data_IF_633822277954
#
_entry.id   IF_633822277954
#
_cell.length_a   1.000
_cell.length_b   1.000
_cell.length_c   1.000
_cell.angle_alpha   90.00
_cell.angle_beta   90.00
_cell.angle_gamma   90.00
#
_symmetry.space_group_name_H-M   'P 1'
#
loop_
_entity.id
_entity.type
_entity.pdbx_description
1 polymer ?
#
# COMPACT_ATOMS: atom_id res chain seq x y z
N UNK A 1 -18.57 -64.16 -1.59
CA UNK A 1 -18.14 -62.91 -2.24
C UNK A 1 -18.36 -61.65 -1.04
N UNK A 2 -17.41 -61.31 -0.43
CA UNK A 2 -17.14 -60.04 0.61
C UNK A 2 -17.64 -58.47 -0.01
N UNK A 3 -18.42 -58.27 0.80
CA UNK A 3 -18.75 -56.79 0.58
C UNK A 3 -17.85 -56.10 1.19
N UNK A 4 -17.12 -54.70 0.10
CA UNK A 4 -15.81 -53.95 0.87
C UNK A 4 -17.28 -52.91 0.82
N UNK A 5 -17.37 -52.94 1.99
CA UNK A 5 -18.01 -51.45 2.26
C UNK A 5 -16.76 -50.17 2.40
N UNK A 6 -16.59 -49.07 1.08
CA UNK A 6 -15.77 -48.31 1.24
C UNK A 6 -16.09 -46.88 2.20
N UNK A 7 -14.74 -46.91 2.75
CA UNK A 7 -15.15 -45.96 3.69
C UNK A 7 -14.97 -44.03 3.12
N UNK A 8 -16.30 -43.13 3.15
CA UNK A 8 -16.85 -41.90 3.22
C UNK A 8 -15.07 -41.39 2.66
N UNK A 9 -14.23 -41.06 1.40
CA UNK A 9 -13.52 -40.49 1.43
C UNK A 9 -14.20 -38.82 1.55
N UNK A 10 -13.47 -38.50 2.96
CA UNK A 10 -13.76 -37.52 3.60
C UNK A 10 -12.91 -36.44 3.15
N UNK A 11 -13.51 -35.67 2.30
CA UNK A 11 -13.09 -34.54 1.36
C UNK A 11 -12.52 -33.49 2.41
N UNK A 12 -11.27 -33.67 2.90
CA UNK A 12 -10.77 -32.28 3.61
C UNK A 12 -11.30 -30.82 2.43
N UNK A 13 -12.04 -30.10 2.91
CA UNK A 13 -12.20 -29.15 2.24
C UNK A 13 -10.98 -28.38 3.16
N UNK A 14 -9.65 -28.38 2.14
CA UNK A 14 -8.54 -27.23 2.42
C UNK A 14 -9.33 -25.92 2.28
N UNK A 15 -9.23 -25.75 3.63
CA UNK A 15 -10.09 -23.92 3.57
C UNK A 15 -8.79 -23.28 4.12
N UNK A 16 -9.15 -22.49 2.12
CA UNK A 16 -7.70 -22.22 1.77
C UNK A 16 -7.97 -20.53 2.76
N UNK A 17 -6.88 -20.65 3.25
CA UNK A 17 -6.25 -19.69 4.72
C UNK A 17 -6.29 -18.31 3.70
N UNK A 18 -6.83 -17.06 3.91
CA UNK A 18 -6.71 -16.36 4.10
C UNK A 18 -5.24 -15.62 4.32
N UNK A 19 -4.78 -14.87 3.10
CA UNK A 19 -3.79 -14.24 3.60
C UNK A 19 -3.00 -13.26 4.29
N UNK A 20 -2.35 -13.36 5.30
CA UNK A 20 -2.01 -12.24 6.49
C UNK A 20 -1.74 -11.18 5.95
N UNK A 21 -2.65 -9.96 6.21
CA UNK A 21 -2.22 -8.64 5.46
C UNK A 21 -1.14 -8.11 6.12
N UNK A 22 0.00 -7.15 5.93
CA UNK A 22 0.69 -6.74 6.41
C UNK A 22 0.60 -5.14 5.21
N UNK A 23 -0.24 -3.61 5.95
CA UNK A 23 -0.09 -2.81 4.99
C UNK A 23 0.97 -1.55 6.03
N UNK A 24 2.30 -1.33 5.38
CA UNK A 24 2.90 0.33 6.11
C UNK A 24 2.70 1.33 5.39
N UNK A 25 1.73 2.05 6.30
CA UNK A 25 1.33 3.33 6.14
C UNK A 25 2.25 4.32 6.66
N UNK A 26 2.68 5.25 5.87
CA UNK A 26 3.30 6.44 5.92
C UNK A 26 2.51 7.92 6.29
N UNK A 27 2.67 8.85 7.08
CA UNK A 27 2.35 10.06 6.92
C UNK A 27 3.25 11.06 6.90
N UNK A 28 2.84 12.05 5.88
CA UNK A 28 4.44 13.38 5.34
C UNK A 28 3.00 14.51 5.53
N UNK A 29 4.22 15.26 6.62
CA UNK A 29 3.12 16.97 6.54
C UNK A 29 3.19 17.53 5.53
N UNK A 30 1.91 18.17 4.79
CA UNK A 30 1.64 18.83 4.03
C UNK A 30 1.03 20.43 4.13
N UNK A 31 2.11 21.19 4.69
CA UNK A 31 1.84 22.24 5.68
C UNK A 31 0.64 23.38 4.74
N UNK A 32 0.93 23.30 3.22
CA UNK A 32 -0.09 24.10 2.69
C UNK A 32 -1.77 23.65 2.46
N UNK A 33 -1.33 21.91 2.60
CA UNK A 33 -2.96 21.10 2.35
C UNK A 33 -3.91 21.13 3.53
N UNK A 34 -5.24 21.79 3.35
CA UNK A 34 -6.55 21.90 3.43
C UNK A 34 -7.03 20.78 3.75
N UNK A 35 -6.37 19.67 3.26
CA UNK A 35 -7.53 18.23 3.54
C UNK A 35 -6.28 16.83 3.44
N UNK A 36 -6.84 16.02 3.90
CA UNK A 36 -6.12 14.48 3.57
C UNK A 36 -5.36 14.11 2.59
N UNK A 37 -4.52 14.20 1.87
CA UNK A 37 -4.44 13.34 0.58
C UNK A 37 -3.55 11.82 0.61
N UNK A 38 -4.65 10.82 -0.02
CA UNK A 38 -3.70 9.81 -0.21
C UNK A 38 -3.11 9.76 -1.88
N UNK A 39 -1.66 9.11 -1.28
CA UNK A 39 -1.23 9.37 -2.49
C UNK A 39 -1.34 7.97 -3.41
N UNK A 40 -1.84 7.65 -4.87
CA UNK A 40 -1.76 6.59 -5.42
C UNK A 40 -1.11 6.09 -6.09
N UNK A 41 0.39 7.06 -6.47
CA UNK A 41 1.64 6.39 -6.95
C UNK A 41 2.92 6.93 -6.49
N UNK A 42 3.89 6.67 -6.68
CA UNK A 42 5.20 7.43 -6.28
C UNK A 42 6.27 7.57 -7.46
N UNK A 43 6.83 8.83 -7.58
CA UNK A 43 7.84 8.20 -9.22
C UNK A 43 9.29 7.69 -8.68
N UNK A 44 9.82 7.19 -9.62
CA UNK A 44 11.20 6.76 -9.51
C UNK A 44 12.23 7.83 -9.38
N UNK A 45 11.54 9.14 -9.17
CA UNK A 45 12.69 10.52 -8.71
C UNK A 45 13.16 10.82 -7.15
N UNK A 46 14.04 11.09 -7.18
CA UNK A 46 14.48 11.66 -5.98
C UNK A 46 15.55 12.86 -6.88
N UNK A 47 14.40 14.25 -6.47
CA UNK A 47 14.95 15.28 -7.07
C UNK A 47 14.77 16.48 -5.41
N UNK A 48 15.72 16.70 -4.45
CA UNK A 48 15.10 16.91 -3.48
C UNK A 48 15.55 18.52 -3.78
N UNK A 49 14.54 19.61 -3.28
CA UNK A 49 14.80 21.15 -3.19
C UNK A 49 15.40 21.73 -2.28
N UNK A 50 15.49 21.01 -0.84
CA UNK A 50 16.37 20.94 -0.33
C UNK A 50 17.24 20.10 0.61
N UNK A 51 18.16 19.94 1.28
CA UNK A 51 18.68 18.94 1.79
C UNK A 51 17.84 18.06 2.83
N UNK A 52 17.87 16.76 3.08
CA UNK A 52 17.55 16.07 4.05
C UNK A 52 18.18 16.56 5.41
N UNK A 53 17.29 15.62 6.21
CA UNK A 53 17.83 16.04 7.76
C UNK A 53 19.60 15.82 7.99
N UNK A 54 20.01 14.79 7.09
CA UNK A 54 20.84 13.87 6.92
C UNK A 54 21.87 15.07 5.82
N UNK A 55 21.44 15.69 5.18
CA UNK A 55 22.24 16.84 4.39
C UNK A 55 22.27 16.08 2.98
N UNK A 56 21.48 14.79 2.56
CA UNK A 56 21.85 14.45 1.28
C UNK A 56 20.62 15.44 0.50
N UNK A 57 21.18 15.47 -0.90
CA UNK A 57 20.32 16.40 -1.59
C UNK A 57 20.76 15.69 -3.60
N UNK A 58 19.91 14.92 -3.70
CA UNK A 58 19.72 14.49 -4.75
C UNK A 58 19.49 15.32 -5.47
N UNK A 59 19.96 15.21 -7.00
CA UNK A 59 19.49 15.86 -8.04
C UNK A 59 19.22 14.71 -9.37
N UNK A 60 17.64 15.34 -9.58
CA UNK A 60 17.06 14.54 -10.77
C UNK A 60 17.92 12.59 -10.71
N UNK A 61 17.61 12.26 -9.72
CA UNK A 61 18.63 10.66 -9.52
C UNK A 61 17.33 9.83 -9.53
N UNK A 62 17.66 8.75 -10.27
CA UNK A 62 16.75 7.51 -10.21
C UNK A 62 16.64 6.54 -8.81
N UNK A 63 15.93 6.45 -8.06
CA UNK A 63 15.34 6.29 -6.84
C UNK A 63 15.84 4.41 -6.89
N UNK A 64 15.33 3.53 -7.63
CA UNK A 64 15.74 2.68 -8.13
C UNK A 64 16.55 2.23 -9.72
N UNK A 65 17.54 1.23 -9.84
CA UNK A 65 18.16 1.36 -10.82
C UNK A 65 17.80 0.51 -12.02
N UNK A 66 16.50 0.37 -11.75
CA UNK A 66 15.69 -1.00 -12.70
C UNK A 66 13.96 0.31 -12.72
N UNK A 67 14.18 0.52 -14.44
CA UNK A 67 13.23 1.24 -15.10
C UNK A 67 13.30 2.59 -15.47
N UNK A 68 13.11 3.38 -16.04
CA UNK A 68 13.65 5.19 -16.17
C UNK A 68 13.17 5.98 -15.09
N UNK A 69 13.67 6.75 -15.06
CA UNK A 69 13.56 8.04 -13.66
C UNK A 69 11.80 8.33 -13.79
N UNK A 70 11.35 8.65 -14.46
CA UNK A 70 9.93 8.64 -14.84
C UNK A 70 8.95 7.45 -14.38
N UNK A 71 9.30 6.60 -14.52
CA UNK A 71 8.54 5.39 -14.01
C UNK A 71 7.99 5.52 -12.55
N UNK A 72 6.57 5.00 -12.49
CA UNK A 72 5.48 5.04 -11.22
C UNK A 72 5.66 3.55 -10.56
N UNK A 73 5.05 3.83 -9.51
CA UNK A 73 4.49 2.48 -8.85
C UNK A 73 3.51 2.46 -8.34
N UNK A 74 2.64 2.65 -8.07
CA UNK A 74 1.10 2.57 -7.51
C UNK A 74 0.58 1.63 -6.65
N UNK A 75 -0.32 2.45 -5.62
CA UNK A 75 -0.43 1.62 -4.55
C UNK A 75 -1.70 0.34 -5.46
N UNK A 76 -1.31 -0.70 -4.40
CA UNK A 76 -2.33 -2.02 -5.02
C UNK A 76 -3.60 -1.53 -4.73
N UNK A 77 -3.76 -1.37 -3.24
CA UNK A 77 -5.04 -0.61 -2.28
C UNK A 77 -5.79 0.20 -3.30
N UNK A 78 -7.24 -0.34 -3.19
CA UNK A 78 -8.51 0.61 -3.72
C UNK A 78 -8.42 1.61 -3.08
N UNK A 79 -7.75 3.00 -3.61
CA UNK A 79 -7.69 3.96 -2.66
C UNK A 79 -8.72 5.35 -2.89
N UNK A 80 -9.32 4.94 -3.86
CA UNK A 80 -10.51 5.55 -4.59
C UNK A 80 -11.79 5.10 -3.34
N UNK A 81 -12.20 3.78 -3.03
CA UNK A 81 -13.00 3.77 -2.65
C UNK A 81 -12.67 3.77 -0.83
N UNK A 82 -11.34 3.90 -0.73
CA UNK A 82 -10.93 4.11 0.81
C UNK A 82 -11.04 5.93 0.86
N UNK A 83 -10.82 6.57 -0.15
CA UNK A 83 -11.19 7.97 0.05
C UNK A 83 -13.15 8.50 0.02
N UNK A 84 -13.88 7.53 -0.66
CA UNK A 84 -15.31 7.67 -0.86
C UNK A 84 -15.59 6.99 0.72
N UNK A 85 -15.33 6.14 1.10
CA UNK A 85 -15.59 5.48 2.59
C UNK A 85 -15.17 6.64 3.34
N UNK A 86 -14.43 7.39 3.56
CA UNK A 86 -13.95 8.52 4.28
C UNK A 86 -14.25 9.54 4.62
N UNK A 87 -14.87 10.31 3.21
CA UNK A 87 -15.29 11.08 3.39
C UNK A 87 -16.85 11.35 3.32
N UNK A 88 -17.52 9.83 3.65
CA UNK A 88 -18.78 9.73 4.01
C UNK A 88 -19.06 9.31 5.02
N UNK A 89 -17.78 9.95 5.94
CA UNK A 89 -17.63 9.60 7.48
C UNK A 89 -17.70 11.25 7.89
N UNK A 90 -17.50 12.60 6.50
CA UNK A 90 -17.43 13.87 6.79
C UNK A 90 -15.67 14.29 7.14
N UNK A 91 -15.00 13.66 6.68
CA UNK A 91 -13.41 13.92 6.14
C UNK A 91 -13.40 14.55 5.26
N UNK A 92 -12.78 15.64 4.74
CA UNK A 92 -12.03 16.39 3.53
C UNK A 92 -10.73 14.90 3.11
N UNK A 93 -11.09 14.74 2.26
CA UNK A 93 -9.55 13.63 1.68
C UNK A 93 -9.72 13.77 0.04
N UNK A 94 -8.92 13.88 -0.31
CA UNK A 94 -8.36 13.79 -1.46
C UNK A 94 -7.37 12.42 -1.90
N UNK A 95 -7.59 12.17 -3.70
CA UNK A 95 -6.56 11.41 -4.05
C UNK A 95 -5.51 12.59 -4.38
N UNK A 96 -4.57 12.06 -4.83
CA UNK A 96 -3.24 12.80 -5.22
C UNK A 96 -2.36 11.99 -6.10
N UNK A 97 -1.84 11.90 -7.23
CA UNK A 97 -0.98 11.25 -8.58
C UNK A 97 0.30 11.84 -8.15
N UNK A 98 0.68 12.70 -7.24
CA UNK A 98 2.16 13.40 -6.78
C UNK A 98 2.23 13.62 -5.61
N UNK A 99 3.76 12.92 -5.05
CA UNK A 99 3.75 12.48 -3.36
C UNK A 99 4.94 13.16 -3.64
N UNK A 100 4.99 13.87 -4.78
CA UNK A 100 6.46 15.35 -5.03
C UNK A 100 7.82 14.40 -5.21
N UNK A 101 8.58 15.07 -5.14
CA UNK A 101 10.13 14.47 -5.29
C UNK A 101 11.15 14.35 -3.86
N UNK A 102 10.58 15.01 -3.09
CA UNK A 102 11.08 14.72 -1.93
C UNK A 102 11.42 13.55 -1.12
N UNK A 103 11.75 13.83 0.38
CA UNK A 103 11.70 12.53 1.52
C UNK A 103 10.18 11.45 1.39
N UNK A 104 9.05 12.38 1.00
CA UNK A 104 7.82 11.57 0.87
C UNK A 104 8.38 10.54 0.05
N UNK A 105 7.95 11.30 -1.47
CA UNK A 105 7.93 10.34 -2.45
C UNK A 105 9.13 9.12 -2.78
N UNK A 106 10.21 9.29 -1.97
CA UNK A 106 11.30 8.64 -1.90
C UNK A 106 11.29 7.50 -1.27
N UNK A 107 10.75 7.58 -0.21
CA UNK A 107 10.14 6.40 1.33
C UNK A 107 8.77 5.96 0.46
N UNK A 108 7.92 6.29 -0.10
CA UNK A 108 6.95 5.87 -0.75
C UNK A 108 6.77 4.65 -1.63
N UNK A 109 8.07 5.35 -2.58
CA UNK A 109 8.71 4.41 -4.22
C UNK A 109 8.95 3.41 -3.46
N UNK A 110 10.21 3.49 -2.32
CA UNK A 110 10.63 2.29 -1.57
C UNK A 110 9.96 1.38 -0.87
N UNK A 111 8.86 1.55 -0.62
CA UNK A 111 8.17 0.87 0.32
C UNK A 111 7.10 -0.02 -0.63
N UNK A 112 6.62 0.95 -1.66
CA UNK A 112 5.58 0.42 -2.83
C UNK A 112 6.69 -0.62 -3.75
N UNK A 113 7.82 -0.77 -4.18
CA UNK A 113 8.87 -1.80 -4.54
C UNK A 113 9.31 -2.66 -3.73
N UNK A 114 9.15 -2.49 -2.40
CA UNK A 114 9.33 -3.81 -1.43
C UNK A 114 8.24 -4.83 -1.33
N UNK A 115 6.58 -4.07 -1.52
CA UNK A 115 5.99 -4.16 -1.03
C UNK A 115 5.41 -5.58 -2.35
N UNK A 116 5.72 -4.90 -3.69
CA UNK A 116 5.99 -5.84 -4.70
C UNK A 116 6.53 -6.93 -5.02
N UNK A 117 7.91 -6.53 -4.35
CA UNK A 117 8.69 -7.69 -4.66
C UNK A 117 8.29 -9.11 -3.43
N UNK A 118 8.05 -8.85 -2.42
CA UNK A 118 7.97 -9.71 -1.53
C UNK A 118 6.49 -10.32 -1.87
N UNK A 119 5.36 -9.69 -2.47
CA UNK A 119 4.52 -10.64 -3.54
C UNK A 119 4.60 -11.25 -4.02
N UNK A 120 5.55 -10.75 -5.54
CA UNK A 120 5.67 -11.80 -5.94
C UNK A 120 6.79 -12.95 -5.99
N UNK A 121 7.38 -12.79 -4.87
CA UNK A 121 8.66 -13.75 -4.69
C UNK A 121 7.47 -15.06 -3.64
N UNK A 122 6.28 -14.46 -2.95
CA UNK A 122 5.31 -15.57 -2.64
C UNK A 122 4.92 -15.93 -3.42
N UNK A 123 4.33 -15.44 -4.79
CA UNK A 123 3.75 -15.86 -5.68
C UNK A 123 4.31 -17.23 -6.47
N UNK A 124 5.54 -17.05 -6.75
CA UNK A 124 6.71 -17.78 -7.45
C UNK A 124 7.55 -19.08 -6.92
N UNK A 125 6.75 -18.70 -5.30
CA UNK A 125 6.81 -20.37 -4.28
C UNK A 125 8.61 -19.89 -3.91
N UNK A 126 9.14 -18.53 -4.08
CA UNK A 126 10.77 -17.92 -3.88
C UNK A 126 10.99 -18.09 -2.24
N UNK A 127 9.70 -17.48 -1.95
CA UNK A 127 9.52 -16.87 -0.03
C UNK A 127 8.70 -17.69 0.45
N UNK A 128 8.66 -19.32 0.82
CA UNK A 128 7.65 -20.42 1.45
C UNK A 128 8.63 -20.52 2.88
N UNK A 129 8.05 -19.81 4.09
CA UNK A 129 8.50 -20.29 5.07
C UNK A 129 7.42 -21.21 5.42
N UNK A 130 8.05 -22.64 5.54
CA UNK A 130 6.87 -24.02 6.18
C UNK A 130 6.11 -23.64 7.14
N UNK A 131 4.45 -23.76 6.60
CA UNK A 131 4.16 -23.22 8.01
C UNK A 131 3.50 -21.89 8.17
N UNK A 132 3.40 -20.98 7.55
CA UNK A 132 3.09 -19.13 7.84
C UNK A 132 1.95 -19.41 6.74
N UNK A 133 1.12 -18.70 7.22
CA UNK A 133 -0.05 -18.22 5.97
C UNK A 133 0.32 -17.16 4.92
N UNK A 134 -0.05 -17.27 3.72
CA UNK A 134 0.44 -16.24 2.43
C UNK A 134 0.62 -15.26 3.10
N UNK A 135 1.40 -14.04 2.71
CA UNK A 135 1.73 -12.22 3.63
C UNK A 135 1.22 -12.08 2.06
N UNK A 136 0.33 -10.58 2.31
CA UNK A 136 0.52 -9.68 1.10
C UNK A 136 0.75 -8.50 1.95
N UNK A 137 1.69 -7.85 1.21
CA UNK A 137 2.32 -6.75 1.67
C UNK A 137 1.62 -5.41 0.64
N UNK A 138 1.44 -4.56 1.80
CA UNK A 138 0.99 -3.65 1.07
C UNK A 138 1.03 -1.87 1.28
N UNK A 139 1.74 -0.92 0.75
CA UNK A 139 2.27 0.72 1.27
C UNK A 139 1.08 1.48 0.76
N UNK A 140 0.70 2.47 2.13
CA UNK A 140 -0.01 3.75 1.36
C UNK A 140 0.64 4.74 2.18
N UNK A 141 0.57 6.14 1.80
CA UNK A 141 1.18 7.18 2.17
C UNK A 141 0.22 8.10 2.06
N UNK A 142 0.08 9.00 3.13
CA UNK A 142 -0.66 9.84 3.39
C UNK A 142 -0.30 11.46 3.76
N UNK A 143 -0.12 12.43 2.54
CA UNK A 143 0.05 13.44 2.90
C UNK A 143 -0.98 14.47 3.93
N UNK A 144 -0.72 14.44 5.60
CA UNK A 144 -2.07 15.17 6.57
C UNK A 144 -1.56 16.58 6.50
N UNK A 145 -2.49 17.44 6.47
CA UNK A 145 -2.81 18.64 7.13
C UNK A 145 -1.54 19.76 8.51
N UNK A 146 -1.21 20.23 8.21
CA UNK A 146 -0.41 20.82 9.78
C UNK A 146 -1.84 21.00 10.06
N UNK A 147 -1.30 20.61 11.80
CA UNK A 147 -2.11 20.62 12.47
C UNK A 147 -2.74 22.38 13.14
N UNK A 148 -2.17 23.76 12.63
CA UNK A 148 -3.14 24.99 12.61
C UNK A 148 -4.02 24.76 11.47
N UNK A 149 -3.85 24.04 10.33
CA UNK A 149 -4.77 23.81 9.45
C UNK A 149 -6.19 22.60 9.92
N UNK A 150 -5.54 21.53 10.49
CA UNK A 150 -6.51 20.49 10.99
C UNK A 150 -6.38 20.26 12.35
N UNK A 151 -7.09 20.39 13.31
CA UNK A 151 -6.71 20.21 14.72
C UNK A 151 -5.74 18.67 14.52
N UNK A 152 -4.95 18.63 15.55
CA UNK A 152 -4.86 17.15 15.94
C UNK A 152 -6.05 15.98 16.29
N UNK A 153 -6.50 16.29 17.11
CA UNK A 153 -7.81 15.48 16.99
C UNK A 153 -8.43 15.38 16.24
N UNK A 154 -8.81 15.85 15.53
CA UNK A 154 -9.36 15.55 13.93
C UNK A 154 -8.61 14.23 13.22
N UNK A 155 -7.23 14.65 13.40
CA UNK A 155 -6.18 13.84 12.43
C UNK A 155 -6.03 12.61 13.40
N UNK A 156 -6.24 12.14 14.58
CA UNK A 156 -6.42 10.94 15.01
C UNK A 156 -7.54 10.08 14.69
N UNK A 157 -8.61 11.32 14.50
CA UNK A 157 -9.68 10.49 13.78
C UNK A 157 -9.61 10.05 13.15
N UNK A 158 -9.30 10.88 11.84
CA UNK A 158 -9.09 10.19 10.26
C UNK A 158 -8.07 8.96 10.71
N UNK A 159 -7.23 9.16 11.10
CA UNK A 159 -6.10 8.15 11.09
C UNK A 159 -6.80 6.66 11.52
N UNK A 160 -7.72 6.34 12.69
CA UNK A 160 -8.43 6.06 13.26
C UNK A 160 -9.69 5.07 12.03
N UNK A 161 -10.16 6.18 11.73
CA UNK A 161 -10.95 5.61 10.50
C UNK A 161 -10.27 4.66 9.17
N UNK A 162 -8.85 5.79 8.72
CA UNK A 162 -7.95 5.04 7.70
C UNK A 162 -7.49 3.96 8.07
N UNK A 163 -7.21 2.98 9.26
CA UNK A 163 -6.61 2.10 9.57
C UNK A 163 -7.85 1.34 9.48
N UNK A 164 -9.08 1.78 10.00
CA UNK A 164 -10.47 0.90 9.79
C UNK A 164 -10.58 0.73 8.22
N UNK A 165 -10.78 1.40 7.28
CA UNK A 165 -11.20 1.08 5.82
C UNK A 165 -10.26 0.85 4.78
N UNK A 166 -8.36 0.88 5.29
CA UNK A 166 -7.64 -0.32 4.66
C UNK A 166 -7.42 -1.50 5.29
N UNK A 167 -8.04 -1.91 6.32
CA UNK A 167 -7.72 -3.49 7.08
C UNK A 167 -9.04 -3.67 6.17
N UNK A 168 -10.11 -3.48 5.91
CA UNK A 168 -11.40 -4.05 4.99
C UNK A 168 -10.80 -4.39 3.81
N UNK A 169 -10.49 -2.85 3.45
CA UNK A 169 -9.96 -3.64 1.83
C UNK A 169 -8.87 -4.17 1.55
N UNK A 170 -7.90 -4.21 2.49
CA UNK A 170 -7.22 -5.52 2.39
C UNK A 170 -7.70 -6.39 2.40
N UNK A 171 -8.71 -7.25 2.90
CA UNK A 171 -9.23 -8.35 3.47
C UNK A 171 -9.97 -8.73 2.67
N UNK A 172 -10.62 -7.82 1.82
CA UNK A 172 -12.18 -7.86 0.66
C UNK A 172 -11.51 -8.64 -0.26
N UNK A 173 -12.53 -9.93 -0.87
CA UNK A 173 -12.34 -11.10 -1.52
C UNK A 173 -12.00 -10.62 -3.27
N UNK A 174 -12.10 -8.85 -3.54
CA UNK A 174 -12.02 -8.40 -4.89
C UNK A 174 -10.71 -8.20 -5.10
N UNK A 175 -9.47 -8.54 -4.97
CA UNK A 175 -8.13 -8.75 -5.25
C UNK A 175 -8.10 -9.92 -6.46
N UNK A 176 -8.84 -9.52 -7.45
CA UNK A 176 -8.30 -10.59 -8.93
C UNK A 176 -7.13 -9.21 -9.14
N UNK A 177 -5.96 -9.95 -9.14
CA UNK A 177 -4.70 -9.57 -9.52
C UNK A 177 -4.95 -9.32 -11.69
N UNK A 178 -4.93 -7.53 -11.70
CA UNK A 178 -4.56 -7.06 -13.01
C UNK A 178 -3.53 -7.10 -13.21
N UNK A 179 -2.52 -8.19 -13.38
CA UNK A 179 -1.51 -8.42 -13.94
C UNK A 179 -1.36 -8.66 -15.45
N UNK A 180 -2.25 -7.87 -15.81
CA UNK A 180 -1.87 -7.92 -17.58
C UNK A 180 0.22 -7.96 -18.12
N UNK A 181 0.97 -8.65 -18.41
CA UNK A 181 2.65 -8.20 -18.95
C UNK A 181 2.03 -7.37 -19.72
N UNK A 182 2.86 -6.25 -20.15
CA UNK A 182 2.88 -5.29 -20.83
C UNK A 182 3.40 -6.37 -22.49
N UNK A 183 2.94 -6.53 -23.63
CA UNK A 183 3.22 -6.83 -24.74
C UNK A 183 4.04 -5.98 -25.63
#
# INVERSE_FOLDING_TARGET
SPYIIARPQEQEQQQQQRPFQVIYIHLGVNRCARQFYLETRAFNEADFGCPDESGWQPRKEPISGTGSIDSTRNSSLPLSKVAESLRSRGFAVGLSMDAGRFVCNWTYFKSLMLAERCNNAQNSGALTLSGMNQVRVHAVFVHVPSTEQISFNTQWHFLRALLEELGTEATSNHFKLAFRPAS
#
